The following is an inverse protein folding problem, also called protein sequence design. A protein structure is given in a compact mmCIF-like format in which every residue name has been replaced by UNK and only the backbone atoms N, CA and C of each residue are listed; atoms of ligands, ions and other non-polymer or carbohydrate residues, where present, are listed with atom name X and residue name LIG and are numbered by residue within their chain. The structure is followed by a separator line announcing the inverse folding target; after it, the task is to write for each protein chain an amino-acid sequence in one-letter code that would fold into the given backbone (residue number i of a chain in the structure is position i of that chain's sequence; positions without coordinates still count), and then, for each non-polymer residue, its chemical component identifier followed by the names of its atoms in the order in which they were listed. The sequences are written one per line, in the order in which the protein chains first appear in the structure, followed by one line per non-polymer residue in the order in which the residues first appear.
data_IF_840654289223
#
_entry.id   IF_840654289223
#
_cell.length_a   1.000
_cell.length_b   1.000
_cell.length_c   1.000
_cell.angle_alpha   90.00
_cell.angle_beta   90.00
_cell.angle_gamma   90.00
#
_symmetry.space_group_name_H-M   'P 1'
#
loop_
_entity.id
_entity.type
_entity.pdbx_description
1 polymer ?
#
# COMPACT_ATOMS: atom_id res chain seq x y z
N UNK A 1 -8.28 1.13 6.32
CA UNK A 1 -6.76 1.29 6.57
C UNK A 1 -5.93 1.97 5.81
N UNK A 2 -4.89 2.64 5.68
CA UNK A 2 -4.22 3.31 5.17
C UNK A 2 -2.88 2.89 4.91
N UNK A 3 -2.41 2.91 3.54
CA UNK A 3 -1.25 2.72 3.06
C UNK A 3 -0.06 4.33 3.12
N UNK A 4 1.01 4.29 3.53
CA UNK A 4 1.95 5.25 3.28
C UNK A 4 3.05 4.95 1.81
N UNK A 5 3.19 6.58 2.12
CA UNK A 5 4.74 6.52 0.50
C UNK A 5 6.36 6.73 1.67
N UNK A 6 6.96 6.83 1.79
CA UNK A 6 8.46 6.57 2.20
C UNK A 6 9.12 7.87 2.24
N UNK A 7 8.59 8.65 1.34
CA UNK A 7 9.33 9.76 0.73
C UNK A 7 8.23 10.44 -0.15
N UNK A 8 8.69 12.04 0.04
CA UNK A 8 8.10 13.11 -1.23
C UNK A 8 7.52 12.82 -2.18
N UNK A 9 6.67 12.79 -2.89
CA UNK A 9 6.21 12.64 -4.73
C UNK A 9 5.65 13.89 -5.35
N UNK A 10 6.22 13.91 -6.44
CA UNK A 10 5.58 15.55 -7.20
C UNK A 10 6.82 16.14 -7.31
N UNK A 11 6.64 17.42 -7.08
CA UNK A 11 7.47 18.75 -7.76
C UNK A 11 9.13 18.14 -7.96
N UNK A 12 9.76 19.05 -8.24
CA UNK A 12 11.23 18.36 -9.01
C UNK A 12 11.93 18.21 -7.88
N UNK A 13 11.87 18.74 -6.05
CA UNK A 13 12.39 18.78 -5.34
C UNK A 13 12.14 17.60 -4.32
N UNK A 14 11.09 17.35 -4.71
CA UNK A 14 10.60 15.69 -4.01
C UNK A 14 11.92 14.38 -4.24
N UNK A 15 11.54 13.73 -3.96
CA UNK A 15 12.81 12.45 -3.66
C UNK A 15 12.38 11.21 -5.03
N UNK A 16 11.07 11.74 -4.77
CA UNK A 16 10.33 10.83 -6.49
C UNK A 16 10.65 9.25 -6.09
N UNK A 17 10.77 8.35 -5.44
CA UNK A 17 11.26 6.94 -5.41
C UNK A 17 9.95 6.55 -5.61
N UNK A 18 10.58 5.69 -6.73
CA UNK A 18 9.59 5.13 -8.03
C UNK A 18 8.57 4.31 -7.21
N UNK A 19 8.67 3.29 -6.37
CA UNK A 19 7.47 2.93 -5.90
C UNK A 19 6.32 4.02 -5.15
N UNK A 20 6.86 5.03 -4.52
CA UNK A 20 6.09 6.02 -3.93
C UNK A 20 5.08 6.66 -5.22
N UNK A 21 5.72 6.86 -6.32
CA UNK A 21 5.17 7.69 -7.20
C UNK A 21 4.06 6.86 -7.77
N UNK A 22 4.35 5.23 -8.10
CA UNK A 22 3.20 4.65 -8.33
C UNK A 22 2.43 4.16 -7.30
N UNK A 23 2.27 4.21 -5.49
CA UNK A 23 1.09 4.76 -4.86
C UNK A 23 0.39 5.75 -4.88
N UNK A 24 1.16 7.00 -5.22
CA UNK A 24 0.32 8.23 -5.76
C UNK A 24 -0.51 8.35 -6.80
N UNK A 25 0.27 7.56 -8.27
CA UNK A 25 -0.53 7.49 -9.29
C UNK A 25 -1.70 6.59 -8.91
N UNK A 26 -1.14 5.21 -8.69
CA UNK A 26 -2.43 4.42 -8.21
C UNK A 26 -3.50 4.94 -7.57
N UNK A 27 -3.43 5.62 -6.08
CA UNK A 27 -4.22 6.46 -5.52
C UNK A 27 -4.83 7.33 -6.44
N UNK A 28 -4.28 8.45 -6.91
CA UNK A 28 -4.94 9.41 -8.01
C UNK A 28 -5.60 8.97 -8.93
N UNK A 29 -5.52 7.75 -9.82
CA UNK A 29 -6.51 7.29 -10.48
C UNK A 29 -7.66 6.73 -9.95
N UNK A 30 -7.91 6.06 -8.48
CA UNK A 30 -8.87 5.76 -7.99
C UNK A 30 -10.14 7.19 -7.00
N UNK A 31 -9.51 8.11 -7.08
CA UNK A 31 -9.89 9.79 -6.96
C UNK A 31 -10.79 9.50 -8.06
N UNK A 32 -12.53 9.84 -7.98
CA UNK A 32 -13.52 10.57 -9.06
C UNK A 32 -13.16 11.55 -9.44
N UNK A 33 -13.41 12.04 -10.16
CA UNK A 33 -13.01 13.17 -10.59
C UNK A 33 -13.89 14.39 -10.17
N UNK A 34 -15.08 14.42 -9.85
CA UNK A 34 -15.59 14.89 -8.69
C UNK A 34 -14.97 15.30 -7.30
N UNK A 35 -13.77 14.94 -6.94
CA UNK A 35 -13.38 14.75 -5.72
C UNK A 35 -11.90 15.03 -6.21
N UNK A 36 -11.80 15.76 -7.38
CA UNK A 36 -10.48 15.92 -7.63
C UNK A 36 -9.24 14.93 -8.17
N UNK A 37 -10.00 13.64 -8.66
CA UNK A 37 -9.18 12.97 -9.81
C UNK A 37 -8.86 13.48 -10.57
N UNK A 38 -7.65 12.71 -11.41
CA UNK A 38 -7.77 13.36 -13.01
C UNK A 38 -8.66 13.39 -14.03
N UNK A 39 -8.62 14.13 -14.49
CA UNK A 39 -9.78 13.97 -16.14
C UNK A 39 -9.16 12.70 -16.73
N UNK A 40 -7.61 12.30 -17.33
CA UNK A 40 -7.53 10.83 -17.56
C UNK A 40 -6.46 10.47 -16.96
N UNK A 41 -6.75 9.29 -16.70
CA UNK A 41 -6.07 8.09 -15.88
C UNK A 41 -4.13 8.63 -16.31
N UNK A 42 -3.90 8.17 -15.02
CA UNK A 42 -2.03 8.56 -15.18
C UNK A 42 -1.72 6.91 -15.28
N UNK A 43 -0.80 6.60 -16.09
CA UNK A 43 0.02 5.48 -16.29
C UNK A 43 0.61 5.34 -15.03
N UNK A 44 0.56 4.18 -14.58
CA UNK A 44 1.06 3.61 -13.38
C UNK A 44 3.05 2.98 -13.65
N UNK A 45 3.43 4.27 -14.12
CA UNK A 45 4.88 3.83 -14.34
C UNK A 45 5.78 4.19 -13.15
N UNK A 46 5.65 4.84 -12.14
CA UNK A 46 6.84 5.67 -10.88
C UNK A 46 7.52 6.72 -11.87
N UNK A 47 6.90 7.38 -12.75
CA UNK A 47 7.46 8.70 -13.03
C UNK A 47 6.75 9.45 -12.71
N UNK A 48 7.50 10.58 -12.64
CA UNK A 48 6.82 12.05 -12.29
C UNK A 48 7.12 12.64 -13.59
N UNK A 49 5.49 13.08 -14.21
CA UNK A 49 5.60 13.94 -15.18
C UNK A 49 4.72 15.08 -15.07
N UNK A 50 4.27 15.82 -15.90
CA UNK A 50 3.55 17.06 -15.40
C UNK A 50 2.07 16.55 -15.43
N UNK A 51 1.91 15.79 -15.79
CA UNK A 51 0.33 15.03 -15.86
C UNK A 51 0.49 14.64 -14.34
N UNK A 52 1.15 14.11 -13.67
CA UNK A 52 0.86 13.49 -12.53
C UNK A 52 1.37 14.69 -11.46
N UNK A 53 1.91 15.42 -11.63
CA UNK A 53 1.97 16.99 -11.05
C UNK A 53 0.42 17.50 -11.04
N UNK A 54 -0.18 17.53 -12.35
CA UNK A 54 -1.24 18.67 -12.68
C UNK A 54 -2.63 17.84 -11.82
N UNK A 55 -2.22 16.35 -11.77
CA UNK A 55 -3.50 15.92 -10.87
C UNK A 55 -3.38 16.08 -9.53
N UNK A 56 -2.01 16.00 -9.07
CA UNK A 56 -1.81 16.48 -7.52
C UNK A 56 -2.10 17.48 -7.36
N UNK A 57 -1.82 18.56 -7.88
CA UNK A 57 -2.77 20.41 -7.71
C UNK A 57 -4.02 19.80 -7.93
N UNK A 58 -4.65 19.27 -8.56
CA UNK A 58 -6.07 19.75 -9.21
C UNK A 58 -6.87 19.02 -7.26
N UNK A 59 -6.06 17.64 -7.18
CA UNK A 59 -6.63 17.03 -5.66
C UNK A 59 -6.68 17.44 -4.56
N UNK A 60 -5.66 18.86 -4.58
CA UNK A 60 -5.27 19.47 -3.54
C UNK A 60 -6.36 20.47 -3.41
N UNK A 61 -6.61 21.19 -4.46
CA UNK A 61 -8.04 22.32 -4.89
C UNK A 61 -8.80 21.79 -4.23
N UNK A 62 -9.18 20.78 -4.92
CA UNK A 62 -11.04 20.21 -4.74
C UNK A 62 -10.62 19.80 -2.91
N UNK A 63 -9.39 19.21 -2.27
CA UNK A 63 -10.31 19.51 -0.49
C UNK A 63 -10.23 20.70 -0.09
N UNK A 64 -10.06 21.87 -0.37
CA UNK A 64 -10.18 23.16 0.39
C UNK A 64 -9.18 23.23 2.03
N UNK A 65 -8.75 24.35 1.57
CA UNK A 65 -7.42 24.83 2.30
C UNK A 65 -5.98 23.87 3.17
N UNK A 66 -6.20 23.56 1.38
CA UNK A 66 -4.42 22.48 1.51
C UNK A 66 -3.98 24.01 1.58
N UNK A 67 -2.73 24.24 2.66
CA UNK A 67 -2.06 25.34 2.98
C UNK A 67 -1.52 25.65 1.48
N UNK A 68 -0.70 25.00 0.81
CA UNK A 68 -0.16 24.83 -0.72
C UNK A 68 -0.63 24.34 -1.58
N UNK A 69 -0.89 24.54 -2.47
CA UNK A 69 -1.48 23.91 -3.86
C UNK A 69 -0.16 23.97 -4.65
N UNK A 70 0.88 23.38 -3.99
CA UNK A 70 2.41 22.84 -4.72
C UNK A 70 2.82 21.86 -5.83
N UNK A 71 1.55 20.68 -5.97
CA UNK A 71 1.55 19.24 -6.34
C UNK A 71 2.50 18.21 -5.97
N UNK A 72 2.53 17.86 -4.34
CA UNK A 72 3.57 17.36 -4.00
C UNK A 72 2.61 16.13 -2.46
N UNK A 73 3.03 15.25 -2.95
CA UNK A 73 2.48 14.40 -1.26
C UNK A 73 3.62 14.17 -0.70
N UNK A 74 3.14 14.26 0.70
CA UNK A 74 4.63 13.92 1.89
C UNK A 74 3.62 12.65 2.39
N UNK A 75 4.97 12.20 2.91
CA UNK A 75 4.74 11.16 4.26
C UNK A 75 3.70 11.67 5.00
N UNK A 76 2.39 10.86 5.23
CA UNK A 76 1.52 11.43 6.56
C UNK A 76 1.61 12.95 6.36
N UNK A 77 1.19 13.31 5.04
CA UNK A 77 0.94 14.94 5.55
C UNK A 77 -0.92 14.46 5.05
N UNK A 78 -1.77 15.19 5.03
CA UNK A 78 -3.03 15.83 5.03
C UNK A 78 -3.16 15.41 3.65
N UNK A 79 -2.59 15.22 2.13
CA UNK A 79 -2.54 15.01 1.21
C UNK A 79 -3.04 13.56 1.51
N UNK A 80 -1.60 13.28 1.94
CA UNK A 80 -1.43 11.55 1.49
C UNK A 80 -3.10 10.88 2.69
N UNK A 81 -3.25 11.16 3.73
CA UNK A 81 -4.37 11.03 4.47
C UNK A 81 -5.88 11.13 3.49
N UNK A 82 -5.99 12.06 3.09
CA UNK A 82 -7.10 11.78 1.81
C UNK A 82 -7.22 11.22 0.76
N UNK A 83 -5.57 11.01 0.38
CA UNK A 83 -5.86 9.78 -0.53
C UNK A 83 -6.17 8.43 0.04
N UNK A 84 -5.94 8.22 1.15
CA UNK A 84 -6.32 6.88 2.15
C UNK A 84 -7.61 6.57 1.98
N UNK A 85 -8.27 7.70 1.66
CA UNK A 85 -9.95 7.10 2.02
C UNK A 85 -10.64 6.63 0.30
N UNK A 86 -9.22 6.58 -0.92
CA UNK A 86 -9.62 6.41 -2.15
C UNK A 86 -8.91 5.30 -2.44
N UNK A 87 -8.21 4.51 -1.34
CA UNK A 87 -7.02 3.54 -1.85
C UNK A 87 -7.63 2.00 -2.32
N UNK A 88 -7.89 1.57 -3.44
CA UNK A 88 -8.34 0.80 -4.11
C UNK A 88 -7.57 -0.59 -3.29
N UNK A 89 -6.71 -0.70 -2.27
CA UNK A 89 -6.00 -1.56 -1.96
C UNK A 89 -5.37 -1.04 -0.84
N UNK A 90 -6.38 -0.93 0.81
CA UNK A 90 -6.23 -0.65 2.30
C UNK A 90 -4.89 -1.15 2.42
N UNK A 91 -4.24 -0.97 3.56
CA UNK A 91 -3.64 -1.82 3.93
C UNK A 91 -3.69 -2.98 4.70
N UNK A 92 -3.76 -3.80 4.95
CA UNK A 92 -4.06 -5.21 5.60
C UNK A 92 -3.24 -4.49 7.00
N UNK A 93 -4.21 -4.67 8.45
CA UNK A 93 -3.75 -4.70 9.96
C UNK A 93 -3.68 -5.96 10.82
N UNK A 94 -3.12 -5.75 12.09
CA UNK A 94 -3.54 -6.88 12.67
C UNK A 94 -4.92 -6.97 13.64
N UNK A 95 -6.07 -6.51 12.65
CA UNK A 95 -7.12 -6.58 12.65
C UNK A 95 -7.35 -8.16 11.41
N UNK A 96 -6.86 -7.88 10.42
CA UNK A 96 -7.27 -8.61 9.17
C UNK A 96 -6.67 -9.86 9.57
N UNK A 97 -7.88 -11.01 9.20
CA UNK A 97 -7.95 -12.27 9.19
C UNK A 97 -7.65 -13.01 7.70
N UNK A 98 -6.32 -13.69 7.93
CA UNK A 98 -5.50 -13.99 6.51
C UNK A 98 -5.20 -15.21 6.14
N UNK A 99 -5.95 -15.57 5.00
CA UNK A 99 -5.19 -16.77 4.61
C UNK A 99 -4.34 -17.30 3.06
N UNK A 100 -3.42 -18.42 3.23
CA UNK A 100 -2.98 -18.48 1.83
C UNK A 100 -3.72 -18.90 0.90
N UNK A 101 -3.63 -19.15 -0.76
CA UNK A 101 -4.23 -19.62 -1.58
C UNK A 101 -4.65 -20.84 -1.00
N UNK A 102 -3.30 -22.00 -0.25
CA UNK A 102 -3.77 -23.88 -0.03
C UNK A 102 -4.86 -23.93 1.15
N UNK A 103 -5.21 -22.42 1.84
CA UNK A 103 -6.37 -22.49 2.57
C UNK A 103 -5.81 -22.82 4.16
N UNK A 104 -4.39 -22.54 4.22
CA UNK A 104 -3.74 -22.26 5.51
C UNK A 104 -3.96 -20.67 6.18
N UNK A 105 -3.76 -21.14 7.53
CA UNK A 105 -4.25 -19.75 8.22
C UNK A 105 -2.54 -18.68 8.24
N UNK A 106 -2.89 -17.54 8.00
CA UNK A 106 -1.57 -16.50 7.98
C UNK A 106 -1.24 -16.20 9.26
N UNK A 107 -0.42 -15.80 10.05
CA UNK A 107 -0.78 -15.47 11.61
C UNK A 107 0.68 -14.03 11.04
N UNK A 108 0.48 -13.04 11.12
CA UNK A 108 1.15 -12.09 11.00
C UNK A 108 1.95 -11.29 12.77
N UNK A 109 3.15 -11.62 12.94
CA UNK A 109 3.50 -10.97 14.25
C UNK A 109 4.29 -9.52 14.02
N UNK A 110 3.91 -8.63 14.07
CA UNK A 110 4.24 -6.81 13.07
C UNK A 110 5.93 -7.04 14.57
N UNK A 111 6.65 -7.08 13.77
CA UNK A 111 7.85 -6.19 14.04
C UNK A 111 7.28 -5.20 15.00
N UNK A 112 8.37 -4.86 15.97
CA UNK A 112 8.17 -3.43 16.94
C UNK A 112 9.23 -2.61 16.20
N UNK A 113 8.45 -1.73 15.67
CA UNK A 113 9.79 -0.20 14.69
C UNK A 113 8.86 0.82 14.95
N UNK A 114 10.09 1.62 15.67
CA UNK A 114 9.72 3.47 15.89
C UNK A 114 9.32 3.41 14.32
N UNK A 115 8.14 4.55 14.47
CA UNK A 115 7.13 5.07 13.22
C UNK A 115 6.17 4.36 12.45
N UNK A 116 5.99 3.03 13.42
CA UNK A 116 4.24 2.87 12.49
C UNK A 116 3.22 3.04 13.28
N UNK A 117 2.73 4.22 12.26
CA UNK A 117 0.86 4.83 12.36
C UNK A 117 0.45 3.78 12.87
N UNK A 118 0.25 3.68 14.12
CA UNK A 118 -1.03 3.12 15.36
C UNK A 118 -1.83 4.19 14.29
N UNK A 119 -2.95 3.58 13.28
CA UNK A 119 -4.67 3.86 13.08
C UNK A 119 -4.97 3.79 14.48
N UNK A 120 -6.09 3.97 14.40
CA UNK A 120 -6.78 3.42 15.77
C UNK A 120 -7.16 2.16 15.55
N UNK A 121 -6.64 0.90 16.38
CA UNK A 121 -7.14 -0.12 16.53
C UNK A 121 -6.77 -1.09 15.71
N UNK A 122 -6.09 -0.46 15.13
CA UNK A 122 -5.23 -1.68 14.62
C UNK A 122 -3.74 -1.58 13.45
N UNK A 123 -2.59 -1.97 13.59
CA UNK A 123 -1.32 -2.00 13.56
C UNK A 123 -1.25 -2.19 11.74
N UNK A 124 -0.68 -1.44 10.91
CA UNK A 124 -0.21 -2.18 9.55
C UNK A 124 0.32 -3.00 9.52
N UNK A 125 0.69 -3.94 8.62
CA UNK A 125 1.03 -5.24 8.15
C UNK A 125 2.01 -4.81 7.15
N UNK A 126 3.32 -5.01 7.18
CA UNK A 126 4.43 -4.93 6.45
C UNK A 126 4.92 -6.27 5.67
N UNK A 127 5.60 -5.85 4.70
CA UNK A 127 6.25 -7.57 4.21
C UNK A 127 7.43 -7.79 4.98
N UNK A 128 8.18 -6.87 5.68
CA UNK A 128 9.27 -7.16 6.21
C UNK A 128 8.96 -7.94 7.72
N UNK A 129 7.13 -7.84 8.32
CA UNK A 129 6.76 -8.78 9.26
C UNK A 129 7.35 -9.84 9.50
N UNK A 130 7.54 -10.70 10.30
CA UNK A 130 7.43 -12.46 10.13
C UNK A 130 5.94 -12.79 10.40
N UNK A 131 5.89 -14.01 9.04
CA UNK A 131 4.92 -14.63 8.98
C UNK A 131 4.82 -15.91 9.47
N UNK A 132 4.06 -16.26 9.87
CA UNK A 132 3.64 -17.93 10.12
C UNK A 132 2.03 -18.47 9.43
N UNK A 133 2.48 -19.87 8.65
CA UNK A 133 1.12 -20.22 8.05
C UNK A 133 0.53 -21.48 9.02
N UNK A 134 -0.25 -21.92 9.48
CA UNK A 134 -0.65 -22.89 10.37
C UNK A 134 -1.98 -23.81 9.69
N UNK A 135 -2.27 -24.75 9.92
CA UNK A 135 -3.00 -26.01 9.40
C UNK A 135 -3.33 -25.23 7.62
N UNK A 136 -2.10 -25.45 7.15
CA UNK A 136 -2.27 -26.00 5.35
C UNK A 136 -2.38 -27.19 5.67
N UNK A 137 -3.24 -27.65 4.37
CA UNK A 137 -3.46 -29.22 4.43
C UNK A 137 -2.47 -29.69 3.31
N UNK A 138 -1.54 -28.94 2.86
CA UNK A 138 -0.17 -29.82 1.65
C UNK A 138 0.92 -30.03 2.59
N UNK A 139 1.38 -31.30 2.60
CA UNK A 139 2.51 -31.59 3.35
C UNK A 139 3.23 -30.93 2.33
N UNK A 140 4.29 -29.95 2.68
CA UNK A 140 5.18 -29.31 2.23
C UNK A 140 5.01 -27.90 1.96
N UNK A 141 5.71 -27.02 1.72
CA UNK A 141 6.70 -26.44 2.74
C UNK A 141 6.48 -24.93 3.30
N UNK A 142 5.13 -24.59 2.89
CA UNK A 142 4.38 -23.55 3.38
C UNK A 142 4.32 -22.87 4.96
N UNK A 143 4.87 -24.04 5.60
CA UNK A 143 5.46 -23.07 7.07
C UNK A 143 5.81 -21.79 7.36
N UNK A 144 6.63 -21.56 6.28
CA UNK A 144 7.85 -20.80 5.85
C UNK A 144 7.75 -19.74 4.86
N UNK A 145 6.87 -18.65 5.21
CA UNK A 145 7.06 -17.77 3.42
C UNK A 145 7.13 -16.23 3.84
N UNK A 146 7.69 -15.65 3.31
CA UNK A 146 7.65 -14.23 2.75
C UNK A 146 6.32 -13.48 1.88
N UNK A 147 6.07 -12.52 2.59
CA UNK A 147 5.00 -12.12 1.68
C UNK A 147 5.84 -10.92 0.97
N UNK A 148 5.45 -10.88 0.07
CA UNK A 148 6.16 -9.50 -0.82
C UNK A 148 4.60 -8.80 -1.28
N UNK A 149 4.48 -7.38 -1.31
CA UNK A 149 3.54 -6.36 -2.07
C UNK A 149 4.29 -5.21 -2.93
N UNK A 150 3.78 -4.88 -4.09
CA UNK A 150 4.35 -3.98 -4.78
C UNK A 150 2.99 -2.97 -4.89
N UNK A 151 3.40 -2.03 -5.37
CA UNK A 151 4.53 -0.99 -5.26
C UNK A 151 4.83 -0.98 -3.88
N UNK A 152 3.93 -1.31 -2.75
CA UNK A 152 4.23 -0.65 -1.55
C UNK A 152 5.05 -1.67 -0.52
N UNK A 153 5.52 -1.20 0.93
CA UNK A 153 5.97 -2.39 1.81
C UNK A 153 5.03 -3.02 2.41
N UNK A 154 3.92 -1.79 2.39
CA UNK A 154 2.51 -2.57 3.21
C UNK A 154 2.02 -3.74 2.91
N UNK A 155 1.21 -4.81 3.72
CA UNK A 155 0.69 -5.87 3.14
C UNK A 155 -0.64 -5.24 2.31
N UNK A 156 -1.57 -5.58 1.40
CA UNK A 156 -2.60 -5.22 0.86
C UNK A 156 -3.49 -6.60 0.27
N UNK A 157 -4.31 -6.69 -0.26
CA UNK A 157 -4.84 -7.65 -1.29
C UNK A 157 -4.34 -7.98 -1.88
N UNK A 158 -3.05 -7.72 -2.97
CA UNK A 158 -2.49 -7.95 -3.83
C UNK A 158 -1.02 -8.85 -3.39
N UNK A 159 -1.18 -8.65 -2.31
CA UNK A 159 0.02 -9.30 -1.50
C UNK A 159 0.39 -10.67 -1.91
N UNK A 160 1.69 -11.10 -2.44
CA UNK A 160 2.35 -12.67 -2.57
C UNK A 160 2.58 -13.18 -1.93
N UNK A 161 2.49 -14.59 -1.20
CA UNK A 161 3.51 -15.56 -0.44
C UNK A 161 4.22 -16.35 -1.52
N UNK A 162 5.62 -16.42 -0.74
CA UNK A 162 6.71 -17.00 -1.24
C UNK A 162 7.41 -18.16 -0.53
N UNK A 163 7.17 -19.13 -0.32
CA UNK A 163 7.47 -20.36 -0.33
C UNK A 163 9.12 -20.02 -0.08
N UNK A 164 9.92 -20.25 1.46
CA UNK A 164 11.32 -19.77 1.40
C UNK A 164 12.18 -20.75 1.35
N UNK A 165 11.42 -21.73 1.62
CA UNK A 165 11.90 -23.70 1.13
C UNK A 165 11.94 -23.84 0.28
N UNK A 166 11.16 -23.37 -0.95
CA UNK A 166 10.95 -23.96 -2.45
C UNK A 166 11.90 -22.57 -3.46
N UNK A 167 12.96 -21.63 -2.47
CA UNK A 167 13.62 -20.80 -3.23
C UNK A 167 12.33 -19.77 -4.05
N UNK A 168 11.59 -19.14 -2.81
CA UNK A 168 10.79 -18.36 -3.08
C UNK A 168 9.45 -18.34 -4.51
N UNK A 169 9.20 -19.92 -4.42
CA UNK A 169 8.39 -20.24 -5.56
C UNK A 169 6.94 -19.52 -4.83
N UNK A 170 6.51 -18.55 -5.90
CA UNK A 170 4.65 -18.37 -5.63
C UNK A 170 3.87 -19.20 -4.95
N UNK A 171 3.23 -18.79 -3.76
CA UNK A 171 1.80 -19.58 -3.52
C UNK A 171 0.74 -18.67 -3.31
N UNK A 172 0.79 -17.77 -4.87
CA UNK A 172 -0.51 -17.16 -5.10
C UNK A 172 -0.63 -16.15 -3.82
N UNK A 173 -1.67 -14.94 -4.18
CA UNK A 173 -2.37 -14.15 -3.81
C UNK A 173 -2.66 -14.21 -2.22
N UNK A 174 -2.88 -13.34 -1.37
CA UNK A 174 -3.17 -13.48 0.46
C UNK A 174 -4.60 -13.00 0.23
N UNK A 175 -5.56 -14.20 0.69
CA UNK A 175 -6.69 -14.40 0.78
C UNK A 175 -7.42 -13.46 2.03
N UNK A 176 -8.20 -12.50 1.79
CA UNK A 176 -8.75 -11.91 3.05
C UNK A 176 -10.19 -12.29 3.61
N UNK A 177 -9.89 -13.08 5.00
CA UNK A 177 -11.14 -13.46 4.94
C UNK A 177 -12.41 -12.43 6.14
N UNK A 178 -11.44 -11.78 6.96
CA UNK A 178 -11.92 -10.42 6.99
C UNK A 178 -11.39 -9.35 7.65
N UNK A 179 -11.46 -8.16 7.67
CA UNK A 179 -10.82 -7.00 8.24
C UNK A 179 -11.68 -5.78 9.49
#
# INVERSE_FOLDING_TARGET
MARSITADVGKAISRNLVNDVKIVQEMLNAVPRSKGGPDTKLVVDGMVGPKLVAAIRQFQAMLGGAPNIDGKVTPNGRIMAALNQFDPYPALTTASQLRCAHGGMVTVTPAPKFGRWAGVGATPLFTSDPVVVSGCPMDSPCRQVKWVSSPSNTLDARSVGLSLTRSNHPQGEVQIVSV
#
